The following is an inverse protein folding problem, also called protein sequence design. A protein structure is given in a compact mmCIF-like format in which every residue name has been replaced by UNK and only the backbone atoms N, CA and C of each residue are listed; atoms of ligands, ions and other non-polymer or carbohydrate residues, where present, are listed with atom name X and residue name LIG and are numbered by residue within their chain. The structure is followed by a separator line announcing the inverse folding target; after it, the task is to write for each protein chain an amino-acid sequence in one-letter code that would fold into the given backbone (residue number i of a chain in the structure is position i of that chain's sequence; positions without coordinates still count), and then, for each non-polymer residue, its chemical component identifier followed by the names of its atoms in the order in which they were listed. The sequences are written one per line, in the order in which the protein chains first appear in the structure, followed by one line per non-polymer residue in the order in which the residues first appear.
data_IF_753288909293
#
_entry.id   IF_753288909293
#
_cell.length_a   1.000
_cell.length_b   1.000
_cell.length_c   1.000
_cell.angle_alpha   90.00
_cell.angle_beta   90.00
_cell.angle_gamma   90.00
#
_symmetry.space_group_name_H-M   'P 1'
#
loop_
_entity.id
_entity.type
_entity.pdbx_description
1 polymer ?
#
# COMPACT_ATOMS: atom_id res chain seq x y z
N UNK A 1 12.73 -27.11 29.26
CA UNK A 1 12.04 -27.14 27.95
C UNK A 1 12.94 -25.74 26.90
N UNK A 2 14.38 -26.16 26.81
CA UNK A 2 15.67 -25.17 26.31
C UNK A 2 15.21 -23.97 25.34
N UNK A 3 15.15 -22.77 25.29
CA UNK A 3 14.86 -21.90 24.25
C UNK A 3 16.23 -22.01 23.95
N UNK A 4 16.01 -22.67 22.27
CA UNK A 4 16.87 -22.24 21.75
C UNK A 4 17.05 -20.66 20.99
N UNK A 5 18.41 -20.05 20.96
CA UNK A 5 18.49 -18.94 20.30
C UNK A 5 18.97 -19.34 18.70
N UNK A 6 17.43 -18.49 18.12
CA UNK A 6 17.98 -18.26 16.67
C UNK A 6 16.36 -17.50 16.14
N UNK A 7 15.41 -17.84 16.98
CA UNK A 7 13.95 -17.07 16.45
C UNK A 7 13.73 -15.59 16.40
N UNK A 8 14.97 -14.43 16.57
CA UNK A 8 14.27 -13.37 16.77
C UNK A 8 15.27 -12.43 15.63
N UNK A 9 15.89 -12.94 14.50
CA UNK A 9 16.43 -11.71 14.01
C UNK A 9 15.86 -11.20 12.82
N UNK A 10 14.51 -11.76 12.07
CA UNK A 10 13.44 -10.65 11.42
C UNK A 10 12.26 -10.27 12.35
N UNK A 11 12.33 -10.64 13.57
CA UNK A 11 10.82 -10.50 14.25
C UNK A 11 11.11 -8.85 15.21
N UNK A 12 12.31 -8.71 15.06
CA UNK A 12 12.95 -7.46 15.33
C UNK A 12 13.03 -6.34 14.57
N UNK A 13 13.37 -6.88 13.50
CA UNK A 13 13.02 -5.77 11.68
C UNK A 13 12.34 -5.08 11.96
N UNK A 14 10.73 -5.84 11.76
CA UNK A 14 9.87 -5.11 11.85
C UNK A 14 9.53 -4.21 13.30
N UNK A 15 9.47 -4.74 14.63
CA UNK A 15 9.23 -4.41 15.78
C UNK A 15 10.47 -2.94 15.52
N UNK A 16 11.60 -3.08 14.97
CA UNK A 16 12.45 -1.78 15.11
C UNK A 16 11.39 -0.57 14.34
N UNK A 17 11.52 -0.85 12.69
CA UNK A 17 11.12 -0.15 12.17
C UNK A 17 9.67 0.31 12.23
N UNK A 18 8.66 -0.32 13.10
CA UNK A 18 7.47 0.38 13.56
C UNK A 18 6.93 0.18 15.00
N UNK A 19 8.23 0.56 15.92
CA UNK A 19 8.17 0.95 17.47
C UNK A 19 7.13 2.06 17.37
N UNK A 20 6.28 2.00 17.71
CA UNK A 20 5.76 2.99 18.24
C UNK A 20 6.21 4.08 19.03
N UNK A 21 6.09 5.71 18.41
CA UNK A 21 7.12 6.50 18.80
C UNK A 21 7.37 6.87 20.17
N UNK A 22 6.07 5.82 20.96
CA UNK A 22 6.24 6.20 22.35
C UNK A 22 7.48 5.22 23.46
N UNK A 23 8.06 4.59 22.00
CA UNK A 23 9.01 4.07 23.00
C UNK A 23 10.64 3.62 22.64
N UNK A 24 10.74 4.69 21.86
CA UNK A 24 11.77 5.38 21.15
C UNK A 24 12.16 6.51 22.06
N UNK A 25 13.40 6.51 22.64
CA UNK A 25 13.95 7.57 24.02
C UNK A 25 14.75 8.28 23.28
N UNK A 26 15.15 8.53 22.17
CA UNK A 26 16.17 9.69 21.35
C UNK A 26 15.40 11.03 20.80
N UNK A 27 16.47 12.03 21.03
CA UNK A 27 15.89 13.15 19.87
C UNK A 27 15.78 12.86 19.13
N UNK A 28 14.53 13.30 18.40
CA UNK A 28 14.18 13.37 16.79
C UNK A 28 14.83 14.47 16.27
N UNK A 29 15.44 13.88 15.32
CA UNK A 29 15.80 14.66 13.63
C UNK A 29 14.74 14.92 12.80
N UNK A 30 13.45 13.73 13.05
CA UNK A 30 12.26 14.06 11.60
C UNK A 30 11.22 13.19 12.46
N UNK A 31 10.15 13.10 12.11
CA UNK A 31 9.04 12.48 12.66
C UNK A 31 8.91 11.17 12.07
N UNK A 32 8.96 9.74 12.73
CA UNK A 32 9.19 8.59 12.18
C UNK A 32 8.17 7.49 11.39
N UNK A 33 7.66 7.70 10.61
CA UNK A 33 6.17 7.51 10.26
C UNK A 33 6.47 6.16 9.05
N UNK A 34 5.32 5.54 8.98
CA UNK A 34 5.24 4.28 7.89
C UNK A 34 6.03 4.28 6.44
N UNK A 35 6.21 5.22 6.10
CA UNK A 35 7.74 5.53 4.93
C UNK A 35 8.66 5.10 4.96
N UNK A 36 9.41 5.08 6.11
CA UNK A 36 10.39 4.95 6.84
C UNK A 36 10.98 3.60 7.34
N UNK A 37 11.88 3.50 6.45
CA UNK A 37 12.61 2.01 7.61
C UNK A 37 13.99 2.34 8.40
N UNK A 38 14.19 1.86 9.49
CA UNK A 38 14.84 2.42 10.36
C UNK A 38 16.00 1.08 10.63
N UNK A 39 17.32 1.05 9.98
CA UNK A 39 18.35 0.78 9.63
C UNK A 39 19.50 1.43 11.02
N UNK A 40 19.43 0.51 11.53
CA UNK A 40 20.78 0.86 13.02
C UNK A 40 22.01 0.06 12.65
N UNK A 41 23.19 1.32 12.28
CA UNK A 41 24.69 1.23 11.60
C UNK A 41 25.27 0.02 12.94
N UNK A 42 26.09 -0.97 12.74
CA UNK A 42 27.08 -1.28 13.34
C UNK A 42 27.46 -0.16 14.96
N UNK A 43 27.60 1.08 14.46
CA UNK A 43 27.66 2.44 15.62
C UNK A 43 26.89 2.84 15.89
N UNK A 44 25.57 1.98 16.41
CA UNK A 44 24.11 2.36 16.68
C UNK A 44 23.40 3.76 16.34
N UNK A 45 23.41 4.01 15.46
CA UNK A 45 23.21 5.26 14.70
C UNK A 45 21.89 4.51 13.77
N UNK A 46 20.80 5.82 13.64
CA UNK A 46 19.57 5.64 13.28
C UNK A 46 20.12 5.47 11.53
N UNK A 47 19.84 5.42 10.37
CA UNK A 47 19.67 5.50 9.23
C UNK A 47 18.34 5.20 8.94
N UNK A 48 17.32 6.14 8.42
CA UNK A 48 16.59 6.13 7.28
C UNK A 48 16.76 5.92 6.18
N UNK A 49 15.94 4.71 5.90
CA UNK A 49 15.45 4.83 4.22
C UNK A 49 14.17 5.17 3.92
N UNK A 50 14.03 6.15 3.43
CA UNK A 50 12.80 6.36 2.69
C UNK A 50 11.82 5.20 1.56
N UNK A 51 10.75 4.08 2.06
CA UNK A 51 10.72 3.29 1.47
C UNK A 51 9.02 3.64 1.08
N UNK A 52 8.41 4.02 0.81
CA UNK A 52 7.11 4.26 0.73
C UNK A 52 6.15 3.50 1.25
N UNK A 53 6.35 2.01 0.97
CA UNK A 53 5.41 1.13 0.76
C UNK A 53 6.06 -0.10 1.47
N UNK A 54 5.57 -0.76 2.49
CA UNK A 54 5.78 -2.07 2.91
C UNK A 54 4.66 -2.65 2.17
N UNK A 55 5.20 -3.65 1.44
CA UNK A 55 4.64 -4.36 1.50
C UNK A 55 4.09 -5.37 2.86
N UNK A 56 2.82 -5.61 2.79
CA UNK A 56 2.80 -6.29 4.23
C UNK A 56 2.98 -7.39 4.59
N UNK A 57 4.51 -7.33 5.00
CA UNK A 57 5.17 -7.91 6.03
C UNK A 57 4.63 -7.12 7.69
N UNK A 58 3.87 -6.22 7.46
CA UNK A 58 3.11 -6.16 8.70
C UNK A 58 2.41 -6.94 9.06
N UNK A 59 2.73 -7.88 10.02
CA UNK A 59 2.07 -9.12 10.73
C UNK A 59 1.85 -10.20 10.41
N UNK A 60 2.11 -10.06 8.99
CA UNK A 60 1.86 -11.68 7.91
C UNK A 60 3.31 -12.37 8.80
N UNK A 61 2.47 -13.44 8.90
CA UNK A 61 3.54 -14.93 9.16
C UNK A 61 4.82 -15.38 8.40
N UNK A 62 5.83 -14.97 8.86
CA UNK A 62 6.86 -15.39 7.93
C UNK A 62 6.79 -17.07 7.44
N UNK A 63 6.10 -17.90 8.09
CA UNK A 63 6.05 -19.11 7.80
C UNK A 63 4.98 -19.45 6.42
N UNK A 64 3.77 -18.02 5.87
CA UNK A 64 2.69 -18.31 5.25
C UNK A 64 3.05 -18.97 4.03
N UNK A 65 4.32 -18.28 3.60
CA UNK A 65 4.61 -18.49 2.14
C UNK A 65 6.14 -19.74 1.82
N UNK A 66 6.43 -20.25 3.25
CA UNK A 66 7.37 -21.17 3.46
C UNK A 66 7.40 -22.47 2.71
N UNK A 67 8.11 -23.02 1.78
CA UNK A 67 7.98 -24.50 1.54
C UNK A 67 8.96 -24.84 1.49
N UNK A 68 9.12 -26.22 1.19
CA UNK A 68 10.04 -27.29 1.43
C UNK A 68 10.62 -28.14 0.03
N UNK A 69 11.82 -27.95 -0.51
CA UNK A 69 12.36 -27.89 -2.03
C UNK A 69 12.17 -29.60 -2.25
N UNK A 70 11.62 -30.10 -3.10
CA UNK A 70 11.81 -31.72 -2.85
C UNK A 70 13.14 -32.34 -3.29
N UNK A 71 13.62 -31.86 -3.59
CA UNK A 71 15.49 -31.99 -4.13
C UNK A 71 16.21 -32.27 -3.07
N UNK A 72 16.75 -30.95 -1.95
CA UNK A 72 17.37 -30.72 -1.38
C UNK A 72 16.74 -30.83 0.06
N UNK A 73 15.53 -31.25 -0.16
CA UNK A 73 14.72 -30.84 1.56
C UNK A 73 14.98 -29.45 2.01
N UNK A 74 15.43 -28.50 1.58
CA UNK A 74 15.77 -27.07 2.31
C UNK A 74 14.43 -26.19 2.12
N UNK A 75 14.80 -25.36 2.89
CA UNK A 75 13.37 -24.37 3.36
C UNK A 75 13.56 -23.27 1.88
N UNK A 76 12.67 -22.98 1.29
CA UNK A 76 12.47 -21.72 0.67
C UNK A 76 11.08 -20.83 0.69
N UNK A 77 11.27 -19.75 -0.02
CA UNK A 77 9.57 -18.92 -0.17
C UNK A 77 9.82 -17.92 -1.50
N UNK A 78 9.13 -17.06 -0.91
CA UNK A 78 8.75 -15.95 -2.64
C UNK A 78 8.89 -14.30 -2.42
N UNK A 79 9.98 -14.37 -1.46
CA UNK A 79 9.98 -13.14 -1.05
C UNK A 79 10.68 -11.97 -2.03
N UNK A 80 11.46 -12.75 -2.39
CA UNK A 80 11.97 -12.36 -3.98
C UNK A 80 10.77 -11.56 -4.91
N UNK A 81 9.84 -12.68 -4.83
CA UNK A 81 9.21 -11.99 -5.44
C UNK A 81 8.11 -10.80 -5.80
N UNK A 82 7.67 -11.27 -4.76
CA UNK A 82 7.21 -9.88 -3.79
C UNK A 82 8.03 -8.69 -3.69
N UNK A 83 8.96 -8.48 -3.29
CA UNK A 83 10.13 -7.49 -3.39
C UNK A 83 10.36 -7.05 -4.60
N UNK A 84 10.20 -7.88 -6.05
CA UNK A 84 10.49 -7.05 -7.34
C UNK A 84 9.32 -6.28 -7.50
N UNK A 85 8.15 -6.75 -6.97
CA UNK A 85 6.32 -6.20 -7.34
C UNK A 85 6.62 -5.26 -6.18
N UNK A 86 7.54 -4.76 -5.06
CA UNK A 86 7.55 -3.72 -3.70
C UNK A 86 8.41 -2.67 -4.44
N UNK A 87 9.33 -3.15 -5.26
CA UNK A 87 10.00 -2.26 -5.83
C UNK A 87 9.59 -1.30 -7.11
N UNK A 88 8.77 -2.14 -7.61
CA UNK A 88 8.04 -1.37 -9.04
C UNK A 88 6.85 -0.47 -8.32
N UNK A 89 6.11 -0.77 -7.45
CA UNK A 89 4.95 0.35 -7.24
C UNK A 89 5.66 1.48 -5.99
N UNK A 90 6.88 1.02 -5.39
CA UNK A 90 7.45 2.31 -4.84
C UNK A 90 7.83 3.40 -5.86
N UNK A 91 8.52 3.20 -6.86
CA UNK A 91 8.73 3.79 -7.65
C UNK A 91 7.48 4.70 -8.18
N UNK A 92 6.24 4.59 -8.49
CA UNK A 92 5.19 5.01 -8.86
C UNK A 92 4.81 5.99 -7.63
N UNK A 93 4.86 5.17 -6.40
CA UNK A 93 4.50 6.09 -5.11
C UNK A 93 5.01 7.08 -4.61
N UNK A 94 6.82 6.83 -4.77
CA UNK A 94 7.43 8.40 -4.67
C UNK A 94 7.47 9.46 -5.38
N UNK A 95 7.33 8.87 -7.31
CA UNK A 95 6.97 10.00 -7.78
C UNK A 95 5.75 10.86 -7.69
N UNK A 96 5.09 10.34 -6.89
CA UNK A 96 3.31 10.83 -6.61
C UNK A 96 4.04 11.41 -5.24
N UNK A 97 4.73 11.42 -4.03
CA UNK A 97 4.76 11.80 -2.77
C UNK A 97 6.10 12.65 -3.01
N UNK A 98 6.80 12.56 -3.87
CA UNK A 98 7.82 13.21 -3.82
C UNK A 98 8.52 14.22 -4.55
N UNK A 99 7.63 13.93 -5.65
CA UNK A 99 7.23 14.81 -7.00
C UNK A 99 6.37 15.59 -7.23
N UNK A 100 5.29 15.18 -6.31
CA UNK A 100 3.63 15.34 -7.20
C UNK A 100 3.32 15.38 -8.51
N UNK A 101 3.58 14.24 -8.89
CA UNK A 101 3.48 14.26 -10.33
C UNK A 101 2.04 13.51 -10.43
N UNK A 102 1.15 14.20 -10.26
CA UNK A 102 -0.09 14.07 -9.74
C UNK A 102 -0.73 13.56 -11.45
N UNK A 103 -0.19 14.66 -12.55
CA UNK A 103 -1.15 14.72 -13.73
C UNK A 103 -0.70 12.97 -14.18
N UNK A 104 0.63 12.52 -14.51
CA UNK A 104 0.60 11.23 -14.55
C UNK A 104 -0.50 9.96 -14.26
N UNK A 105 -0.65 10.27 -13.09
CA UNK A 105 -2.52 9.49 -12.57
C UNK A 105 -3.24 9.34 -13.65
N UNK A 106 -3.19 10.31 -14.99
CA UNK A 106 -4.31 9.98 -15.82
C UNK A 106 -3.51 9.39 -17.48
N UNK A 107 -2.71 9.09 -17.27
CA UNK A 107 -1.79 7.90 -18.36
C UNK A 107 -2.76 6.57 -18.17
N UNK A 108 -2.79 6.40 -19.38
CA UNK A 108 -3.50 4.52 -19.30
C UNK A 108 -2.74 3.68 -20.69
N UNK A 109 -1.39 4.36 -21.38
CA UNK A 109 -0.68 3.65 -22.17
C UNK A 109 -0.40 2.29 -20.91
N UNK A 110 -0.09 1.07 -21.84
CA UNK A 110 0.20 -0.20 -21.51
C UNK A 110 1.73 -0.10 -20.65
N UNK A 111 2.47 0.63 -20.79
CA UNK A 111 3.65 0.35 -20.03
C UNK A 111 3.43 1.49 -18.73
N UNK A 112 2.77 2.40 -19.09
CA UNK A 112 2.69 3.38 -18.27
C UNK A 112 1.60 3.73 -17.58
N UNK A 113 0.82 2.71 -16.69
CA UNK A 113 -0.72 3.56 -16.17
C UNK A 113 -0.53 3.16 -14.85
N UNK A 114 0.06 3.92 -14.08
CA UNK A 114 0.12 4.36 -12.54
C UNK A 114 -1.36 3.77 -11.70
N UNK A 115 -2.26 3.99 -12.32
CA UNK A 115 -3.87 4.21 -11.39
C UNK A 115 -3.82 2.32 -11.50
N UNK A 116 -3.69 1.61 -12.87
CA UNK A 116 -3.94 0.49 -12.41
C UNK A 116 -2.71 -0.72 -11.96
N UNK A 117 -1.38 0.46 -11.80
CA UNK A 117 -0.97 -0.58 -10.87
C UNK A 117 -0.91 -0.17 -9.16
N UNK A 118 -1.16 1.13 -9.02
CA UNK A 118 -1.88 1.19 -7.79
C UNK A 118 -3.73 0.71 -6.88
N UNK A 119 -4.32 0.56 -8.44
CA UNK A 119 -5.60 -0.46 -7.75
C UNK A 119 -4.94 -1.81 -7.76
N UNK A 120 -4.12 -2.50 -8.91
CA UNK A 120 -3.66 -3.42 -8.45
C UNK A 120 -3.22 -3.81 -6.97
N UNK A 121 -2.63 -3.07 -6.57
CA UNK A 121 -2.10 -2.56 -5.51
C UNK A 121 -2.61 -2.91 -4.24
N UNK A 122 -3.70 -2.33 -4.44
CA UNK A 122 -4.73 -1.95 -3.57
C UNK A 122 -5.67 -3.17 -2.76
N UNK A 123 -5.51 -4.37 -4.32
CA UNK A 123 -6.49 -5.54 -4.28
C UNK A 123 -5.12 -6.70 -4.14
N UNK A 124 -3.71 -6.89 -4.29
CA UNK A 124 -2.99 -7.45 -3.76
C UNK A 124 -2.74 -7.53 -2.26
N UNK A 125 -2.36 -6.06 -1.77
CA UNK A 125 -2.06 -6.15 -0.40
C UNK A 125 -3.50 -6.75 0.69
N UNK A 126 -4.93 -6.42 -0.27
CA UNK A 126 -6.00 -7.23 0.88
C UNK A 126 -5.77 -8.74 0.41
N UNK A 127 -5.61 -9.13 -0.57
CA UNK A 127 -5.01 -10.82 -0.45
C UNK A 127 -3.99 -10.72 0.82
N UNK A 128 -3.16 -10.35 0.17
CA UNK A 128 -1.63 -10.65 1.52
C UNK A 128 -2.14 -10.31 2.78
N UNK A 129 -2.69 -9.45 3.07
CA UNK A 129 -3.53 -9.23 4.39
C UNK A 129 -4.73 -10.32 5.13
N UNK A 130 -5.35 -10.96 3.97
CA UNK A 130 -6.49 -12.26 4.81
C UNK A 130 -5.60 -13.00 5.38
N UNK A 131 -3.84 -12.94 5.30
CA UNK A 131 -3.34 -14.07 5.92
C UNK A 131 -2.45 -13.68 7.01
N UNK A 132 -3.10 -11.91 7.70
CA UNK A 132 -2.57 -11.30 8.71
C UNK A 132 -3.41 -11.74 9.79
N UNK A 133 -2.79 -12.19 11.16
CA UNK A 133 -3.87 -12.77 12.44
C UNK A 133 -4.44 -11.31 12.97
N UNK A 134 -4.01 -9.67 12.53
CA UNK A 134 -4.40 -9.05 12.55
C UNK A 134 -5.68 -8.31 12.14
N UNK A 135 -5.66 -8.84 11.07
CA UNK A 135 -7.12 -8.54 10.54
C UNK A 135 -8.24 -9.31 11.06
N UNK A 136 -9.23 -8.27 11.48
CA UNK A 136 -10.71 -8.44 11.77
C UNK A 136 -11.86 -8.39 11.01
N UNK A 137 -11.59 -8.48 9.80
CA UNK A 137 -12.30 -8.64 8.81
C UNK A 137 -13.46 -9.84 9.60
N UNK A 138 -14.88 -9.69 9.72
CA UNK A 138 -15.36 -10.99 9.60
C UNK A 138 -15.92 -12.08 8.80
N UNK A 139 -15.45 -11.58 7.04
CA UNK A 139 -15.29 -12.78 6.01
C UNK A 139 -14.29 -13.32 5.66
N UNK A 140 -13.44 -13.04 6.53
CA UNK A 140 -12.15 -13.12 6.21
C UNK A 140 -11.67 -14.61 5.63
N UNK A 141 -11.83 -15.79 7.05
CA UNK A 141 -12.12 -17.12 6.39
C UNK A 141 -12.69 -17.46 4.70
N UNK A 142 -14.04 -17.13 4.71
CA UNK A 142 -14.88 -17.41 3.05
C UNK A 142 -13.87 -16.78 2.31
N UNK A 143 -13.50 -15.43 2.50
CA UNK A 143 -12.46 -14.99 1.43
C UNK A 143 -11.81 -15.86 0.75
N UNK A 144 -10.57 -15.86 2.21
CA UNK A 144 -9.89 -16.94 1.66
C UNK A 144 -9.93 -18.07 1.22
N UNK A 145 -11.26 -18.40 1.47
CA UNK A 145 -11.69 -20.12 1.27
C UNK A 145 -11.76 -19.60 -0.40
N UNK A 146 -12.60 -18.79 -0.59
CA UNK A 146 -13.01 -18.60 -2.11
C UNK A 146 -12.10 -18.18 -3.24
N UNK A 147 -10.59 -17.86 -2.43
CA UNK A 147 -9.40 -17.63 -3.50
C UNK A 147 -8.96 -18.87 -3.86
N UNK A 148 -8.83 -19.34 -2.40
CA UNK A 148 -7.93 -20.69 -2.51
C UNK A 148 -8.34 -21.60 -3.14
N UNK A 149 -9.84 -21.83 -2.80
CA UNK A 149 -10.41 -22.94 -3.47
C UNK A 149 -10.32 -23.53 -4.97
N UNK A 150 -10.54 -22.66 -5.51
CA UNK A 150 -10.26 -22.59 -7.10
C UNK A 150 -8.40 -23.33 -7.20
N UNK A 151 -7.43 -22.72 -6.60
CA UNK A 151 -6.15 -23.67 -7.16
C UNK A 151 -5.86 -24.96 -6.29
N UNK A 152 -6.71 -25.08 -5.28
CA UNK A 152 -6.81 -25.95 -4.52
C UNK A 152 -7.51 -27.55 -4.56
N UNK A 153 -8.66 -27.12 -5.47
CA UNK A 153 -9.35 -28.16 -5.85
C UNK A 153 -8.72 -28.36 -6.94
N UNK A 154 -8.12 -27.75 -7.95
CA UNK A 154 -7.62 -28.03 -9.47
C UNK A 154 -6.25 -28.48 -9.13
N UNK A 155 -5.62 -28.43 -7.83
CA UNK A 155 -3.92 -28.38 -8.00
C UNK A 155 -3.07 -29.11 -8.61
N UNK A 156 -3.80 -30.37 -8.96
CA UNK A 156 -3.26 -31.74 -9.77
C UNK A 156 -3.44 -31.00 -11.39
N UNK A 157 -4.38 -30.02 -11.59
CA UNK A 157 -4.05 -29.55 -12.91
C UNK A 157 -3.02 -28.71 -13.79
N UNK A 158 -3.19 -27.59 -12.16
CA UNK A 158 -1.98 -26.57 -11.94
C UNK A 158 -0.69 -27.27 -12.37
N UNK A 159 -0.65 -27.72 -11.53
CA UNK A 159 0.81 -28.62 -11.53
C UNK A 159 1.44 -29.50 -12.85
N UNK A 160 0.27 -29.98 -13.09
CA UNK A 160 0.28 -30.40 -14.37
C UNK A 160 0.60 -29.62 -15.68
N UNK A 161 0.14 -28.49 -15.95
CA UNK A 161 0.35 -27.22 -16.44
C UNK A 161 1.59 -26.86 -16.56
N UNK A 162 1.78 -26.23 -14.97
CA UNK A 162 2.92 -25.87 -14.73
C UNK A 162 4.45 -26.82 -15.62
N UNK A 163 4.30 -27.67 -15.14
CA UNK A 163 5.12 -29.13 -15.58
C UNK A 163 5.15 -28.97 -17.02
N UNK A 164 4.35 -28.92 -17.85
CA UNK A 164 4.63 -28.74 -19.15
C UNK A 164 5.39 -27.43 -19.58
N UNK A 165 5.58 -26.33 -18.81
CA UNK A 165 6.16 -24.95 -19.39
C UNK A 165 7.71 -24.77 -19.90
N UNK A 166 8.06 -25.86 -19.52
CA UNK A 166 9.46 -25.78 -20.20
C UNK A 166 9.53 -26.15 -21.55
N UNK A 167 8.62 -27.18 -22.23
CA UNK A 167 8.21 -27.43 -22.94
C UNK A 167 7.78 -27.47 -24.46
N UNK A 168 6.60 -26.34 -23.82
CA UNK A 168 5.36 -25.91 -24.36
C UNK A 168 5.80 -24.33 -24.83
N UNK A 169 6.45 -23.46 -23.70
CA UNK A 169 6.77 -22.18 -23.81
C UNK A 169 8.14 -21.81 -22.62
N UNK A 170 9.20 -22.49 -23.10
CA UNK A 170 11.11 -22.34 -22.66
C UNK A 170 11.11 -21.08 -22.20
N UNK A 171 10.60 -20.09 -23.46
CA UNK A 171 11.21 -18.60 -23.47
C UNK A 171 10.77 -17.98 -21.69
N UNK A 172 9.59 -18.71 -21.12
CA UNK A 172 8.96 -18.34 -20.00
C UNK A 172 9.88 -18.54 -18.96
N UNK A 173 10.14 -19.73 -19.19
CA UNK A 173 11.74 -20.52 -18.23
C UNK A 173 12.81 -19.97 -17.79
N UNK A 174 13.35 -18.35 -18.75
CA UNK A 174 14.39 -17.50 -18.56
C UNK A 174 13.86 -16.45 -17.51
N UNK A 175 13.10 -16.20 -16.62
CA UNK A 175 12.10 -15.65 -16.02
C UNK A 175 11.80 -16.52 -14.68
N UNK A 176 12.34 -15.82 -13.82
CA UNK A 176 12.56 -16.05 -12.29
C UNK A 176 11.56 -16.59 -11.88
N UNK A 177 10.09 -15.74 -12.25
CA UNK A 177 8.61 -15.92 -11.31
C UNK A 177 8.58 -17.84 -11.68
N UNK A 178 8.55 -18.04 -13.31
CA UNK A 178 8.41 -18.75 -13.53
C UNK A 178 9.21 -20.13 -13.29
N UNK A 179 10.65 -19.82 -13.33
CA UNK A 179 11.42 -20.96 -12.29
C UNK A 179 10.88 -21.55 -10.87
N UNK A 180 10.40 -20.01 -10.33
CA UNK A 180 9.61 -20.33 -8.98
C UNK A 180 8.65 -21.18 -8.63
N UNK A 181 8.17 -20.59 -9.70
CA UNK A 181 6.45 -21.26 -9.90
C UNK A 181 6.42 -22.91 -10.50
N UNK A 182 7.62 -23.11 -11.16
CA UNK A 182 7.72 -24.76 -11.62
C UNK A 182 8.64 -25.58 -10.27
N UNK A 183 9.24 -24.52 -9.63
CA UNK A 183 9.85 -25.30 -8.17
C UNK A 183 8.71 -25.39 -7.32
N UNK A 184 7.71 -24.79 -7.11
CA UNK A 184 6.28 -24.87 -6.01
C UNK A 184 5.90 -26.04 -6.52
N UNK A 185 5.65 -26.24 -7.68
CA UNK A 185 4.67 -27.65 -8.06
C UNK A 185 5.40 -28.93 -7.70
N UNK A 186 6.71 -28.40 -8.13
CA UNK A 186 7.53 -29.75 -7.50
C UNK A 186 8.01 -29.82 -6.34
N UNK A 187 7.82 -28.88 -5.35
CA UNK A 187 8.07 -28.89 -3.88
C UNK A 187 7.45 -30.42 -2.98
N UNK A 188 7.83 -30.40 -2.22
CA UNK A 188 7.73 -31.42 -0.89
C UNK A 188 6.66 -30.84 -0.13
N UNK A 189 6.23 -29.77 0.14
CA UNK A 189 5.29 -29.37 0.89
C UNK A 189 3.96 -29.94 0.51
N UNK A 190 3.00 -29.34 1.46
CA UNK A 190 1.45 -29.78 1.40
C UNK A 190 1.09 -28.93 0.54
N UNK A 191 -0.23 -29.60 -0.47
CA UNK A 191 -1.31 -29.05 -1.19
C UNK A 191 -1.54 -27.78 -1.09
N UNK A 192 -2.09 -27.25 0.43
CA UNK A 192 -2.22 -25.80 0.71
C UNK A 192 -1.32 -24.71 0.86
N UNK A 193 0.13 -25.36 0.83
CA UNK A 193 1.08 -24.30 1.20
C UNK A 193 1.01 -24.21 -0.44
N UNK A 194 1.10 -24.96 -1.16
CA UNK A 194 1.66 -24.99 -2.33
C UNK A 194 0.31 -23.93 -3.42
N UNK A 195 -0.62 -24.41 -2.91
CA UNK A 195 -1.84 -23.32 -3.26
C UNK A 195 -2.00 -21.77 -3.07
N UNK A 196 -1.40 -21.58 -1.78
CA UNK A 196 -1.46 -20.33 -1.36
C UNK A 196 -0.13 -19.32 -1.97
N UNK A 197 1.02 -20.41 -2.03
CA UNK A 197 2.26 -19.65 -2.52
C UNK A 197 1.88 -19.52 -4.17
N UNK A 198 1.25 -20.72 -5.20
CA UNK A 198 0.86 -19.87 -6.15
C UNK A 198 -0.22 -19.05 -6.30
N UNK A 199 -1.29 -18.90 -5.63
CA UNK A 199 -2.33 -17.83 -6.00
C UNK A 199 -1.13 -16.42 -6.26
N UNK A 200 -0.65 -16.03 -4.76
CA UNK A 200 0.68 -14.95 -4.88
C UNK A 200 1.19 -14.92 -5.82
N UNK A 201 2.21 -15.55 -6.55
CA UNK A 201 3.01 -16.01 -7.87
C UNK A 201 1.86 -15.63 -8.98
N UNK A 202 1.06 -16.19 -9.23
CA UNK A 202 -0.05 -16.34 -10.30
C UNK A 202 -0.66 -14.39 -10.19
N UNK A 203 -1.25 -13.90 -9.02
CA UNK A 203 -1.82 -12.64 -8.94
C UNK A 203 -0.32 -11.40 -9.31
N UNK A 204 0.77 -11.67 -8.99
CA UNK A 204 1.85 -10.74 -9.49
C UNK A 204 2.01 -11.18 -10.84
N UNK A 205 1.86 -12.24 -11.36
CA UNK A 205 2.38 -12.11 -12.78
C UNK A 205 1.34 -11.50 -13.54
N UNK A 206 0.06 -11.78 -13.03
CA UNK A 206 -1.22 -10.66 -13.73
C UNK A 206 -1.05 -9.26 -13.77
N UNK A 207 -0.22 -8.69 -12.09
CA UNK A 207 -0.07 -7.40 -11.84
C UNK A 207 1.36 -7.26 -13.36
N UNK A 208 1.89 -7.60 -13.62
CA UNK A 208 3.12 -7.41 -14.15
C UNK A 208 2.56 -7.56 -15.68
N UNK A 209 1.63 -7.68 -16.10
CA UNK A 209 1.47 -8.21 -17.48
C UNK A 209 1.66 -9.39 -17.69
N UNK A 210 2.00 -10.20 -17.17
CA UNK A 210 2.92 -11.70 -17.59
C UNK A 210 1.60 -12.47 -18.01
N UNK A 211 1.88 -13.46 -18.42
CA UNK A 211 0.82 -14.64 -18.93
C UNK A 211 1.07 -15.52 -17.75
N UNK A 212 0.01 -15.60 -17.29
CA UNK A 212 0.05 -16.45 -16.14
C UNK A 212 -1.93 -17.38 -16.23
N UNK A 213 -1.79 -18.47 -15.44
CA UNK A 213 -2.82 -19.52 -15.73
C UNK A 213 -4.05 -19.19 -14.80
N UNK A 214 -3.88 -18.02 -13.98
CA UNK A 214 -5.06 -17.75 -12.73
C UNK A 214 -4.68 -15.89 -12.88
N UNK A 215 -6.08 -15.68 -12.95
CA UNK A 215 -6.06 -14.26 -13.41
C UNK A 215 -7.22 -13.65 -12.23
N UNK A 216 -7.52 -14.14 -10.81
CA UNK A 216 -8.34 -13.70 -9.76
C UNK A 216 -8.29 -12.11 -9.50
N UNK A 217 -6.90 -11.50 -9.71
CA UNK A 217 -6.35 -10.22 -9.04
C UNK A 217 -7.05 -9.32 -9.72
N UNK A 218 -6.66 -9.19 -11.15
CA UNK A 218 -7.29 -8.20 -12.00
C UNK A 218 -8.63 -8.05 -11.86
N UNK A 219 -9.56 -9.46 -12.08
CA UNK A 219 -10.79 -9.40 -11.95
C UNK A 219 -11.34 -8.78 -11.01
N UNK A 220 -10.90 -8.79 -9.50
CA UNK A 220 -11.15 -8.47 -8.62
C UNK A 220 -11.59 -6.97 -8.09
N UNK A 221 -10.00 -6.49 -8.61
CA UNK A 221 -9.84 -5.32 -8.98
C UNK A 221 -10.77 -4.63 -9.84
N UNK A 222 -11.18 -5.41 -11.15
CA UNK A 222 -12.15 -4.58 -12.09
C UNK A 222 -13.38 -4.38 -11.21
N UNK A 223 -13.70 -5.14 -10.46
CA UNK A 223 -14.91 -5.09 -9.75
C UNK A 223 -15.27 -3.94 -8.43
N UNK A 224 -14.04 -3.46 -8.06
CA UNK A 224 -13.91 -2.79 -6.73
C UNK A 224 -13.99 -1.44 -7.36
N UNK A 225 -12.48 -1.08 -8.54
CA UNK A 225 -12.18 -0.07 -8.92
C UNK A 225 -13.16 0.20 -10.27
N UNK A 226 -14.02 -0.74 -10.59
CA UNK A 226 -14.76 -0.54 -11.63
C UNK A 226 -15.19 1.04 -12.08
N UNK A 227 -14.53 1.87 -13.25
CA UNK A 227 -15.33 3.11 -13.30
C UNK A 227 -15.34 4.35 -12.64
N UNK A 228 -13.94 4.59 -12.41
CA UNK A 228 -13.06 5.25 -11.64
C UNK A 228 -13.27 6.66 -12.67
N UNK A 229 -13.63 7.61 -12.44
CA UNK A 229 -14.20 9.09 -12.62
C UNK A 229 -13.26 9.74 -12.21
N UNK A 230 -13.63 10.36 -11.55
CA UNK A 230 -12.47 11.41 -10.21
C UNK A 230 -11.11 10.53 -9.62
N UNK A 231 -10.06 10.92 -9.46
CA UNK A 231 -9.04 10.67 -8.38
C UNK A 231 -8.80 12.30 -7.74
N UNK A 232 -8.86 12.15 -6.62
CA UNK A 232 -8.80 13.27 -5.36
C UNK A 232 -7.39 12.68 -4.84
N UNK A 233 -6.97 13.99 -4.98
CA UNK A 233 -5.51 13.45 -4.02
C UNK A 233 -5.90 14.61 -2.93
N UNK A 234 -5.55 13.46 -1.70
CA UNK A 234 -5.79 14.49 -0.21
C UNK A 234 -4.48 14.83 0.52
N UNK A 235 -3.74 16.05 0.63
CA UNK A 235 -2.67 16.24 1.23
C UNK A 235 -2.78 17.11 2.09
N UNK A 236 -2.27 16.29 3.71
CA UNK A 236 -2.31 17.14 4.98
C UNK A 236 -1.85 18.73 5.04
N UNK A 237 -1.23 19.72 3.76
CA UNK A 237 -0.96 20.90 3.99
C UNK A 237 0.45 20.89 4.37
N UNK A 238 1.20 19.86 4.44
CA UNK A 238 2.40 19.60 5.37
C UNK A 238 3.27 18.72 4.63
N UNK A 239 4.58 18.72 5.03
CA UNK A 239 5.67 18.46 3.93
C UNK A 239 5.93 17.19 4.54
N UNK A 240 6.19 16.16 3.76
CA UNK A 240 6.87 14.45 4.10
C UNK A 240 7.31 14.37 5.37
N UNK A 241 8.69 15.13 5.74
CA UNK A 241 9.64 15.10 6.46
C UNK A 241 9.37 16.15 8.08
N UNK A 242 8.33 16.62 7.62
CA UNK A 242 7.80 17.83 8.63
C UNK A 242 7.42 17.32 10.05
N UNK A 243 8.19 17.84 11.32
CA UNK A 243 8.24 17.59 12.10
C UNK A 243 7.17 18.09 12.95
N UNK A 244 6.31 19.28 12.72
CA UNK A 244 5.56 19.25 12.98
C UNK A 244 4.19 18.78 13.54
N UNK A 245 3.52 19.35 14.91
CA UNK A 245 2.74 18.08 15.28
C UNK A 245 0.95 18.89 14.49
N UNK A 246 0.67 17.55 13.71
CA UNK A 246 -0.08 17.43 12.82
C UNK A 246 -1.12 15.75 13.07
N UNK A 247 -2.15 15.93 12.45
CA UNK A 247 -2.92 14.73 12.15
C UNK A 247 -1.58 13.93 10.83
N UNK A 248 -1.90 12.53 10.67
CA UNK A 248 -1.01 11.92 9.82
C UNK A 248 -1.88 10.87 8.88
N UNK A 249 -2.33 10.33 7.79
CA UNK A 249 -2.85 9.15 7.45
C UNK A 249 -2.37 8.19 7.85
N UNK A 250 -3.17 7.31 8.76
CA UNK A 250 -2.04 6.07 9.10
C UNK A 250 -3.47 4.97 8.69
N UNK A 251 -2.33 3.59 8.56
CA UNK A 251 -2.44 2.63 7.77
C UNK A 251 -3.13 1.49 8.95
N UNK A 252 -3.63 0.22 8.23
CA UNK A 252 -3.79 -0.66 9.36
C UNK A 252 -3.76 -1.96 7.97
N UNK A 253 -3.50 -3.28 8.24
CA UNK A 253 -3.79 -4.61 7.77
C UNK A 253 -4.35 -4.16 5.85
N UNK A 254 -5.98 -3.63 6.51
CA UNK A 254 -6.42 -3.03 5.15
C UNK A 254 -5.93 -1.67 4.66
N UNK A 255 -5.08 -1.68 3.36
CA UNK A 255 -4.62 -0.68 3.06
C UNK A 255 -5.19 0.06 2.25
N UNK A 256 -6.64 -0.18 2.05
CA UNK A 256 -7.37 0.58 1.63
C UNK A 256 -8.95 1.13 2.53
N UNK A 257 -9.68 1.59 2.19
CA UNK A 257 -10.87 1.85 2.79
C UNK A 257 -11.99 2.15 1.83
N UNK A 258 -12.84 1.19 2.05
CA UNK A 258 -14.53 0.93 0.94
C UNK A 258 -15.49 1.76 1.82
N UNK A 259 -15.79 3.35 0.79
CA UNK A 259 -16.87 3.91 1.74
C UNK A 259 -17.79 3.52 0.83
N UNK A 260 -18.83 2.56 0.48
CA UNK A 260 -19.49 2.52 -0.76
C UNK A 260 -20.54 3.30 -0.24
N UNK A 261 -20.99 3.82 0.55
CA UNK A 261 -22.65 4.82 0.32
C UNK A 261 -21.92 6.59 -0.31
N UNK A 262 -21.09 6.58 -0.73
CA UNK A 262 -20.66 7.67 -1.31
C UNK A 262 -19.87 7.24 -2.72
N UNK A 263 -19.61 5.83 -3.17
CA UNK A 263 -18.57 5.25 -4.16
C UNK A 263 -17.20 5.80 -3.97
N UNK A 264 -17.11 5.63 -2.72
CA UNK A 264 -15.37 6.24 -2.54
C UNK A 264 -14.49 5.18 -2.13
N UNK A 265 -13.29 5.13 -2.54
CA UNK A 265 -12.43 4.26 -2.43
C UNK A 265 -10.85 4.85 -1.80
N UNK A 266 -10.51 4.69 -0.60
CA UNK A 266 -9.27 5.61 0.11
C UNK A 266 -8.44 5.35 -0.21
N UNK A 267 -7.02 5.28 -0.36
CA UNK A 267 -5.92 4.11 -0.67
C UNK A 267 -4.80 5.59 0.19
N UNK A 268 -4.49 5.37 1.68
CA UNK A 268 -3.79 6.18 1.87
C UNK A 268 -2.04 5.58 1.37
N UNK A 269 -1.19 6.37 1.17
CA UNK A 269 0.17 6.35 0.01
C UNK A 269 1.59 6.83 1.01
N UNK A 270 0.92 7.97 2.14
CA UNK A 270 2.09 8.13 2.89
C UNK A 270 0.95 8.96 3.59
N UNK A 271 2.03 8.95 5.13
CA UNK A 271 1.23 9.79 6.21
C UNK A 271 0.63 11.49 6.06
N UNK A 272 1.26 11.76 4.98
CA UNK A 272 0.99 13.32 4.38
C UNK A 272 -0.04 13.11 2.92
N UNK A 273 -0.04 12.22 2.61
CA UNK A 273 -1.07 12.13 1.17
C UNK A 273 -2.14 10.42 1.24
N UNK A 274 -2.97 10.73 0.74
CA UNK A 274 -3.84 9.71 0.52
C UNK A 274 -4.50 9.79 -0.69
N UNK A 275 -4.57 8.87 -1.65
CA UNK A 275 -5.83 8.92 -3.21
C UNK A 275 -7.16 8.19 -2.33
N UNK A 276 -8.65 9.58 -3.10
CA UNK A 276 -9.48 8.71 -3.30
C UNK A 276 -9.97 8.40 -4.50
N UNK A 277 -10.44 7.30 -5.24
CA UNK A 277 -10.77 7.09 -6.21
C UNK A 277 -12.73 6.73 -5.86
N UNK A 278 -13.27 7.87 -6.65
CA UNK A 278 -14.44 7.81 -7.02
C UNK A 278 -15.10 7.31 -8.36
N UNK A 279 -15.41 6.32 -7.75
CA UNK A 279 -16.29 5.16 -8.82
C UNK A 279 -17.39 5.37 -8.95
N UNK A 280 -17.83 5.01 -10.42
CA UNK A 280 -19.75 5.07 -11.08
C UNK A 280 -19.29 4.51 -12.31
N UNK A 281 -20.33 4.85 -13.43
CA UNK A 281 -20.60 4.56 -15.00
C UNK A 281 -19.65 5.44 -15.71
N UNK A 282 -17.80 5.32 -15.93
CA UNK A 282 -17.45 6.15 -16.89
C UNK A 282 -17.48 5.34 -18.29
N UNK A 283 -17.98 5.81 -19.45
CA UNK A 283 -17.62 4.81 -20.74
C UNK A 283 -15.89 4.65 -21.04
N UNK A 284 -15.08 5.60 -20.47
CA UNK A 284 -13.84 5.77 -20.94
C UNK A 284 -12.59 6.32 -19.71
N UNK A 285 -11.24 5.70 -19.19
CA UNK A 285 -10.69 6.18 -18.39
C UNK A 285 -10.38 7.23 -19.09
N UNK A 286 -11.11 8.72 -18.18
CA UNK A 286 -9.78 9.72 -18.48
C UNK A 286 -10.24 10.52 -17.21
N UNK A 287 -10.00 10.28 -15.68
CA UNK A 287 -10.58 10.84 -14.65
C UNK A 287 -10.42 12.27 -14.38
N UNK A 288 -11.06 12.99 -13.79
CA UNK A 288 -11.32 14.56 -13.22
C UNK A 288 -10.12 13.96 -12.05
N UNK A 289 -8.77 15.35 -11.94
CA UNK A 289 -7.88 15.27 -11.07
C UNK A 289 -8.24 16.40 -10.26
N UNK A 290 -8.67 16.52 -8.61
CA UNK A 290 -8.80 17.42 -8.30
C UNK A 290 -7.88 16.82 -6.83
N UNK A 291 -7.22 18.40 -6.49
CA UNK A 291 -5.96 18.05 -5.12
C UNK A 291 -6.49 18.80 -4.42
N UNK A 292 -6.97 18.16 -3.06
CA UNK A 292 -7.59 18.93 -1.88
C UNK A 292 -6.17 19.12 -0.74
N UNK A 293 -5.84 20.31 -0.62
CA UNK A 293 -5.01 20.94 0.27
C UNK A 293 -5.02 22.33 1.19
N UNK A 294 -4.84 22.44 2.40
CA UNK A 294 -4.54 23.34 3.32
C UNK A 294 -3.80 24.35 2.35
N UNK A 295 -2.50 23.95 2.08
CA UNK A 295 -1.43 24.58 1.77
C UNK A 295 -1.24 24.20 0.28
N UNK A 296 -2.06 24.47 -0.99
CA UNK A 296 -1.85 24.21 -2.16
C UNK A 296 -0.15 24.41 -2.86
N UNK A 297 0.13 25.77 -1.87
CA UNK A 297 1.75 26.53 -2.65
C UNK A 297 2.29 25.33 -2.14
N UNK A 298 2.71 24.66 -1.15
CA UNK A 298 3.89 23.45 -0.61
C UNK A 298 4.01 22.38 -1.89
N UNK A 299 2.89 22.49 -3.19
CA UNK A 299 2.86 21.06 -3.74
C UNK A 299 4.06 21.90 -4.74
N UNK A 300 4.76 21.10 -5.22
CA UNK A 300 5.82 21.48 -6.50
C UNK A 300 5.20 21.49 -7.97
N UNK A 301 3.84 20.94 -7.73
CA UNK A 301 2.92 20.66 -9.02
C UNK A 301 1.95 21.74 -8.89
N UNK A 302 1.88 23.08 -8.22
CA UNK A 302 1.17 23.94 -7.97
C UNK A 302 0.37 24.83 -8.93
N UNK A 303 1.38 25.03 -9.82
CA UNK A 303 1.21 25.58 -11.58
C UNK A 303 1.12 24.25 -12.74
N UNK A 304 0.62 23.02 -12.44
CA UNK A 304 0.22 22.13 -13.35
C UNK A 304 -1.24 22.57 -13.73
N UNK A 305 -1.96 23.32 -14.90
CA UNK A 305 -2.98 23.42 -15.34
C UNK A 305 -4.05 22.87 -15.32
N UNK A 306 -3.36 21.09 -16.05
CA UNK A 306 -4.35 20.03 -15.84
C UNK A 306 -4.67 19.83 -14.67
N UNK A 307 -4.50 19.90 -13.61
CA UNK A 307 -5.07 20.09 -12.34
C UNK A 307 -6.15 20.80 -11.80
N UNK A 308 -7.17 20.27 -11.02
CA UNK A 308 -7.96 21.20 -10.21
C UNK A 308 -7.48 21.26 -9.13
N UNK A 309 -7.09 22.38 -8.34
CA UNK A 309 -6.31 22.96 -7.26
C UNK A 309 -8.02 23.29 -6.12
N UNK A 310 -7.97 22.45 -5.07
CA UNK A 310 -9.04 23.45 -4.17
C UNK A 310 -8.14 23.74 -2.59
N UNK A 311 -8.18 24.56 -2.35
CA UNK A 311 -7.32 25.18 -0.57
C UNK A 311 -9.11 24.88 0.08
N UNK A 312 -8.39 23.70 1.08
CA UNK A 312 -9.71 23.07 2.27
C UNK A 312 -8.76 23.73 3.89
N UNK A 313 -9.92 23.51 4.63
CA UNK A 313 -8.81 24.23 5.79
C UNK A 313 -8.59 22.71 6.27
N UNK A 314 -7.41 22.55 7.66
CA UNK A 314 -7.16 21.46 8.10
C UNK A 314 -7.96 20.57 9.02
N UNK A 315 -9.23 21.06 9.29
CA UNK A 315 -10.37 20.66 9.69
C UNK A 315 -11.13 19.73 8.81
N UNK A 316 -11.18 20.30 7.58
CA UNK A 316 -11.44 19.09 6.26
C UNK A 316 -10.77 17.82 6.08
N UNK A 317 -9.34 18.04 6.30
CA UNK A 317 -8.24 17.18 6.22
C UNK A 317 -8.25 15.92 7.74
N UNK A 318 -8.91 16.65 8.68
CA UNK A 318 -8.98 16.09 10.17
C UNK A 318 -10.18 15.02 9.58
N UNK A 319 -11.44 15.18 9.39
CA UNK A 319 -12.72 14.84 8.77
C UNK A 319 -12.37 13.85 7.84
N UNK A 320 -11.97 13.47 6.59
CA UNK A 320 -11.33 12.60 5.64
C UNK A 320 -10.20 11.66 6.63
N UNK A 321 -9.42 12.46 7.09
CA UNK A 321 -8.52 11.39 8.05
C UNK A 321 -9.28 10.11 9.20
N UNK A 322 -10.19 10.92 9.96
CA UNK A 322 -11.13 10.26 10.86
C UNK A 322 -11.82 9.28 10.28
N UNK A 323 -12.49 9.46 9.20
CA UNK A 323 -13.21 8.04 8.45
C UNK A 323 -12.17 7.44 8.33
N UNK A 324 -11.02 7.58 7.39
CA UNK A 324 -9.70 6.39 7.21
C UNK A 324 -9.59 5.59 8.69
N UNK A 325 -9.47 6.14 9.43
CA UNK A 325 -9.01 6.14 10.59
C UNK A 325 -9.93 4.68 11.35
N UNK A 326 -10.79 5.68 11.52
CA UNK A 326 -12.37 4.92 12.42
C UNK A 326 -12.80 3.17 11.46
N UNK A 327 -12.66 3.71 9.78
CA UNK A 327 -12.41 2.22 8.75
C UNK A 327 -11.69 1.35 9.13
N UNK A 328 -10.24 1.25 9.75
CA UNK A 328 -9.26 1.06 9.88
C UNK A 328 -9.22 0.33 10.84
N UNK A 329 -10.12 1.20 12.26
CA UNK A 329 -10.21 0.70 13.60
C UNK A 329 -10.85 -0.53 13.96
N UNK A 330 -12.31 -0.46 12.77
CA UNK A 330 -13.22 -1.56 12.54
C UNK A 330 -12.71 -2.54 12.16
N UNK A 331 -11.68 -2.60 11.19
CA UNK A 331 -11.33 -4.05 10.68
C UNK A 331 -9.81 -4.43 10.47
N UNK A 332 -9.11 -3.40 12.20
CA UNK A 332 -8.07 -4.47 12.54
C UNK A 332 -7.64 -4.11 13.79
N UNK A 333 -6.86 -5.22 14.73
CA UNK A 333 -6.24 -5.44 15.90
C UNK A 333 -4.92 -4.71 16.46
N UNK A 334 -4.43 -3.88 14.70
CA UNK A 334 -3.25 -2.81 15.38
C UNK A 334 -3.45 -1.85 13.91
N UNK A 335 -3.54 -0.57 14.39
CA UNK A 335 -3.04 0.13 13.45
C UNK A 335 -1.77 0.80 14.04
N UNK A 336 -0.98 1.62 12.74
CA UNK A 336 0.25 2.31 12.70
C UNK A 336 -0.27 3.71 12.30
N UNK A 337 0.14 4.09 13.17
CA UNK A 337 0.08 5.58 13.25
C UNK A 337 1.50 6.36 13.62
N UNK A 338 1.65 8.02 12.87
CA UNK A 338 2.15 8.68 13.12
C UNK A 338 1.99 9.51 15.02
N UNK A 339 1.15 9.60 14.94
CA UNK A 339 0.60 9.85 16.58
C UNK A 339 0.99 9.18 17.58
N UNK A 340 1.87 10.15 18.46
CA UNK A 340 2.32 10.30 19.91
C UNK A 340 1.31 10.64 20.58
N UNK A 341 0.61 10.54 21.21
CA UNK A 341 -0.54 11.06 22.14
C UNK A 341 -0.16 12.41 22.82
N UNK A 342 1.05 12.63 22.99
CA UNK A 342 1.19 14.19 23.43
C UNK A 342 1.12 15.37 22.18
N UNK A 343 1.56 14.60 21.00
CA UNK A 343 1.51 15.83 19.99
C UNK A 343 0.14 15.85 19.50
N UNK A 344 -0.87 14.67 19.76
CA UNK A 344 -2.49 15.49 19.45
C UNK A 344 -3.01 16.96 20.73
N UNK A 345 -2.88 16.85 22.03
CA UNK A 345 -2.68 17.42 22.94
C UNK A 345 -2.02 19.15 22.24
N UNK A 346 -0.88 18.84 21.44
CA UNK A 346 0.17 20.13 20.90
C UNK A 346 -0.77 20.83 19.68
N UNK A 347 -1.22 19.74 18.94
CA UNK A 347 -2.12 20.21 18.00
C UNK A 347 -3.63 21.17 18.33
N UNK A 348 -4.59 19.97 18.87
CA UNK A 348 -5.76 20.80 19.58
C UNK A 348 -5.30 21.88 19.85
N UNK A 349 -4.10 22.38 20.54
CA UNK A 349 -4.16 23.43 21.51
C UNK A 349 -3.66 24.09 20.63
N UNK A 350 -3.09 23.88 19.22
CA UNK A 350 -2.88 25.27 18.28
C UNK A 350 -4.37 25.32 17.87
N UNK A 351 -4.91 24.47 17.05
CA UNK A 351 -6.47 24.74 16.59
C UNK A 351 -7.06 25.73 17.19
N UNK A 352 -7.06 25.88 18.64
CA UNK A 352 -7.64 26.43 19.92
C UNK A 352 -7.14 28.11 19.62
N UNK A 353 -6.21 27.99 19.58
CA UNK A 353 -5.28 29.32 19.51
C UNK A 353 -5.31 30.12 17.91
N UNK A 354 -5.28 29.47 16.73
CA UNK A 354 -5.64 30.36 15.55
C UNK A 354 -7.06 29.30 14.82
N UNK A 355 -7.84 29.40 15.39
CA UNK A 355 -9.41 29.06 14.33
C UNK A 355 -9.01 29.61 12.99
N UNK A 356 -9.35 30.53 12.58
CA UNK A 356 -8.93 31.36 11.50
C UNK A 356 -7.66 30.21 10.28
N UNK A 357 -6.61 30.05 10.72
CA UNK A 357 -5.62 29.04 9.93
C UNK A 357 -6.12 27.86 9.84
N UNK A 358 -7.18 26.82 11.03
CA UNK A 358 -7.05 25.83 11.05
C UNK A 358 -8.68 25.44 10.43
N UNK A 359 -9.62 26.21 10.63
CA UNK A 359 -10.71 26.22 9.94
C UNK A 359 -11.34 26.76 9.06
N UNK A 360 -10.46 27.51 8.18
CA UNK A 360 -10.70 28.75 7.00
C UNK A 360 -10.12 27.76 6.28
N UNK A 361 -10.63 27.53 4.34
CA UNK A 361 -12.00 27.84 4.38
C UNK A 361 -12.90 26.62 4.88
N UNK A 362 -14.08 27.23 5.38
CA UNK A 362 -15.44 26.17 5.72
C UNK A 362 -15.63 25.15 4.70
N UNK A 363 -15.72 25.70 3.24
CA UNK A 363 -15.69 24.39 2.34
C UNK A 363 -14.53 24.52 1.15
N UNK A 364 -14.66 23.99 1.06
CA UNK A 364 -13.20 23.55 -0.49
C UNK A 364 -13.53 25.19 -1.42
N UNK A 365 -12.63 25.63 -1.97
CA UNK A 365 -12.32 26.74 -2.98
C UNK A 365 -11.68 26.34 -3.86
N UNK A 366 -11.89 26.84 -4.69
CA UNK A 366 -11.17 26.55 -6.15
C UNK A 366 -9.99 27.44 -6.04
N UNK A 367 -8.48 26.72 -5.92
CA UNK A 367 -7.77 27.75 -5.92
C UNK A 367 -6.30 27.88 -7.35
N UNK A 368 -5.82 29.22 -7.20
CA UNK A 368 -4.89 29.26 -8.34
C UNK A 368 -4.17 29.82 -7.82
N UNK A 369 -2.73 29.57 -8.02
CA UNK A 369 -0.95 30.21 -7.68
C UNK A 369 -1.57 31.67 -8.18
N UNK A 370 -1.01 32.43 -7.23
CA UNK A 370 -0.90 33.41 -7.75
C UNK A 370 -0.03 34.31 -8.69
N UNK A 371 -0.22 34.49 -10.03
CA UNK A 371 0.73 34.80 -11.39
C UNK A 371 1.83 35.75 -11.06
N UNK A 372 2.60 35.14 -10.82
CA UNK A 372 4.40 35.65 -10.82
C UNK A 372 3.62 37.18 -11.58
N UNK A 373 4.00 38.11 -11.28
CA UNK A 373 3.60 39.29 -12.17
C UNK A 373 4.88 39.63 -12.99
N UNK A 374 4.88 39.55 -14.34
CA UNK A 374 5.37 39.45 -15.14
C UNK A 374 6.59 41.25 -15.14
N UNK A 375 7.60 41.10 -14.41
CA UNK A 375 7.90 42.15 -14.39
C UNK A 375 9.25 41.68 -15.46
#
# INVERSE_FOLDING_TARGET
MDYTKNQHVLSQWVLRNFRSDDTALSAKEKQRVWCHTVYITPDKENVLHTQPLPISSVAVSKNCFRLIDAETGQPFDIEEELGVYERLTAGIVNDIIHEHNFSRLRHAQPDDFPVEKLTSFAVMQLMLNLHNPQNKNPFKHEMLEQFHSDIQDHLSEYVHSINQLPHTNPELMDDHFYSKILRIANSASSGEDKSRSLFVLFGLLSILNKPTLYDKINKLRNVIFAGIHTIEVIHTGHDFDSTEPRPAFAIAPNIFCLYKDENRIYLPLSHNFTLCFITGEPSHFRPRMNIFSPRPERLKCCHDRSLNFFKVSFDYIDNVMTTIDMYNVGNSSTFYSAYQLSKLEEYLDKQDQDPDYYHTPENPVLWQPAQADSL
#
